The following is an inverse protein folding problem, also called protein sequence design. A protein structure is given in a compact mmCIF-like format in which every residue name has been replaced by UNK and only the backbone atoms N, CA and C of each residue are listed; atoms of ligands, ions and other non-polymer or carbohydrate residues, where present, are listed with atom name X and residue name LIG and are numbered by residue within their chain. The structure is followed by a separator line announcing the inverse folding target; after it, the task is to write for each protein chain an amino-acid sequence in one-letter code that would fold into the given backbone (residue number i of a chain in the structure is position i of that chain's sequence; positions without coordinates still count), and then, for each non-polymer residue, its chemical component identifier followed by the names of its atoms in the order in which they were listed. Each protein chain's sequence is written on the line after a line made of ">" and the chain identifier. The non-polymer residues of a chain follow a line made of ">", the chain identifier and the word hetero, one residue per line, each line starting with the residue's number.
data_IF_109409736445
#
_entry.id   IF_109409736445
#
_cell.length_a   1.000
_cell.length_b   1.000
_cell.length_c   1.000
_cell.angle_alpha   90.00
_cell.angle_beta   90.00
_cell.angle_gamma   90.00
#
_symmetry.space_group_name_H-M   'P 1'
#
loop_
_entity.id
_entity.type
_entity.pdbx_description
1 polymer ?
#
# COMPACT_ATOMS: atom_id res chain seq x y z
N UNK A 1 -28.05 -15.25 20.45
CA UNK A 1 -27.28 -15.21 19.14
C UNK A 1 -27.16 -13.79 19.09
N UNK A 2 -25.70 -13.90 18.95
CA UNK A 2 -25.01 -12.00 18.64
C UNK A 2 -24.72 -11.56 16.85
N UNK A 3 -26.10 -11.04 15.89
CA UNK A 3 -25.66 -10.99 14.82
C UNK A 3 -24.92 -9.68 14.87
N UNK A 4 -23.96 -10.06 14.17
CA UNK A 4 -23.21 -8.27 13.18
C UNK A 4 -23.10 -8.10 11.92
N UNK A 5 -23.25 -7.04 11.79
CA UNK A 5 -22.98 -6.81 10.47
C UNK A 5 -22.53 -5.33 9.49
N UNK A 6 -22.16 -4.91 8.89
CA UNK A 6 -21.21 -3.78 7.97
C UNK A 6 -22.13 -3.35 6.89
N UNK A 7 -22.21 -2.27 6.59
CA UNK A 7 -22.07 -1.79 5.22
C UNK A 7 -21.92 -0.10 4.99
N UNK A 8 -21.19 -0.04 3.77
CA UNK A 8 -20.33 1.10 3.46
C UNK A 8 -21.99 2.25 3.31
N UNK A 9 -21.19 3.73 3.94
CA UNK A 9 -22.02 4.57 3.93
C UNK A 9 -22.79 4.61 2.89
N UNK A 10 -23.92 4.80 2.98
CA UNK A 10 -25.63 5.56 1.88
C UNK A 10 -24.56 6.69 1.43
N UNK A 11 -25.08 6.48 -0.45
CA UNK A 11 -25.03 7.66 -1.09
C UNK A 11 -24.03 7.08 -2.67
N UNK A 12 -23.69 8.14 -3.51
CA UNK A 12 -22.87 7.37 -4.71
C UNK A 12 -23.58 6.11 -5.30
N UNK A 13 -24.82 6.00 -5.32
CA UNK A 13 -25.09 4.95 -6.07
C UNK A 13 -25.26 3.70 -4.42
N UNK A 14 -24.90 3.87 -3.60
CA UNK A 14 -25.15 2.64 -3.02
C UNK A 14 -26.51 3.10 -2.03
N UNK A 15 -27.10 1.96 -1.54
CA UNK A 15 -28.62 1.78 -0.85
C UNK A 15 -28.72 2.34 0.38
N UNK A 16 -29.78 2.84 0.91
CA UNK A 16 -29.97 3.07 2.36
C UNK A 16 -30.92 1.88 3.17
N UNK A 17 -30.15 1.89 4.44
CA UNK A 17 -31.24 0.77 5.35
C UNK A 17 -32.52 1.21 5.79
N UNK A 18 -32.99 0.38 5.37
CA UNK A 18 -35.01 0.44 5.92
C UNK A 18 -34.97 0.94 7.14
N UNK A 19 -36.08 1.81 7.72
CA UNK A 19 -36.27 1.91 9.35
C UNK A 19 -36.78 0.64 10.01
N UNK A 20 -37.49 -0.08 9.36
CA UNK A 20 -37.98 -1.38 9.46
C UNK A 20 -36.71 -2.49 10.24
N UNK A 21 -35.63 -2.22 9.26
CA UNK A 21 -34.34 -3.16 9.45
C UNK A 21 -33.35 -2.49 10.64
N UNK A 22 -33.14 -1.05 10.82
CA UNK A 22 -32.76 -0.30 11.58
C UNK A 22 -33.63 -0.75 13.12
N UNK A 23 -34.53 -0.73 13.33
CA UNK A 23 -35.06 -1.02 14.84
C UNK A 23 -34.50 -2.69 15.35
N UNK A 24 -34.04 -3.22 14.88
CA UNK A 24 -33.50 -4.47 15.38
C UNK A 24 -31.73 -4.24 15.10
N UNK A 25 -31.45 -3.57 15.25
CA UNK A 25 -29.90 -2.94 15.12
C UNK A 25 -29.55 -1.81 15.47
N UNK A 26 -28.26 -1.98 16.60
CA UNK A 26 -27.85 -0.65 16.80
C UNK A 26 -26.53 -0.03 16.35
N UNK A 27 -26.96 0.69 15.42
CA UNK A 27 -26.10 1.30 14.52
C UNK A 27 -24.85 2.03 14.87
N UNK A 28 -23.57 2.10 14.63
CA UNK A 28 -22.40 2.51 15.39
C UNK A 28 -21.70 2.85 13.56
N UNK A 29 -21.54 4.45 13.89
CA UNK A 29 -20.76 4.52 12.85
C UNK A 29 -19.35 5.35 12.92
N UNK A 30 -18.68 4.46 11.74
CA UNK A 30 -16.98 4.67 12.21
C UNK A 30 -16.45 5.44 10.95
N UNK A 31 -15.99 6.55 11.91
CA UNK A 31 -15.13 7.46 10.84
C UNK A 31 -13.54 7.05 10.51
N UNK A 32 -13.16 7.63 9.41
CA UNK A 32 -11.91 7.15 8.79
C UNK A 32 -10.79 7.48 10.33
N UNK A 33 -9.64 6.56 9.87
CA UNK A 33 -8.69 6.45 10.54
C UNK A 33 -7.77 7.78 10.76
N UNK A 34 -7.16 8.49 12.14
CA UNK A 34 -6.24 9.85 11.81
C UNK A 34 -4.84 8.92 10.94
N UNK A 35 -3.98 9.57 10.40
CA UNK A 35 -2.80 9.22 10.06
C UNK A 35 -1.89 8.95 10.82
N UNK A 36 -1.61 8.91 12.41
CA UNK A 36 -1.00 8.65 13.28
C UNK A 36 -1.53 7.42 13.57
N UNK A 37 -2.24 7.12 13.82
CA UNK A 37 -3.20 5.63 13.93
C UNK A 37 -2.47 4.52 13.00
N UNK A 38 -2.59 5.23 11.71
CA UNK A 38 -2.72 4.54 10.76
C UNK A 38 -0.88 3.65 10.56
N UNK A 39 0.00 5.11 10.86
CA UNK A 39 1.70 4.32 10.79
C UNK A 39 1.42 4.17 11.77
N UNK A 40 0.80 4.42 13.36
CA UNK A 40 1.52 3.67 14.74
C UNK A 40 1.42 1.94 13.82
N UNK A 41 -0.15 1.51 13.59
CA UNK A 41 -0.42 0.27 13.43
C UNK A 41 0.66 -0.53 12.35
N UNK A 42 0.39 0.52 11.40
CA UNK A 42 1.72 -0.47 10.43
C UNK A 42 2.75 -0.65 10.81
N UNK A 43 3.91 0.57 11.36
CA UNK A 43 5.04 0.18 12.65
C UNK A 43 5.01 -0.65 13.31
N UNK A 44 4.04 -1.22 13.90
CA UNK A 44 4.33 -1.99 14.93
C UNK A 44 4.12 -3.49 13.87
N UNK A 45 3.30 -3.31 13.12
CA UNK A 45 3.25 -4.54 12.10
C UNK A 45 4.90 -4.70 11.66
N UNK A 46 5.16 -4.14 10.80
CA UNK A 46 6.32 -4.32 10.14
C UNK A 46 7.58 -4.27 11.13
N UNK A 47 7.63 -3.47 12.15
CA UNK A 47 8.66 -3.59 13.00
C UNK A 47 8.88 -5.22 13.56
N UNK A 48 7.70 -6.02 13.75
CA UNK A 48 7.68 -7.05 14.36
C UNK A 48 8.21 -8.09 13.19
N UNK A 49 7.58 -8.37 11.96
CA UNK A 49 8.30 -8.74 10.87
C UNK A 49 9.83 -8.45 10.62
N UNK A 50 10.37 -7.71 10.22
CA UNK A 50 11.99 -6.93 10.37
C UNK A 50 12.84 -7.46 11.35
N UNK A 51 12.28 -7.40 12.34
CA UNK A 51 13.00 -8.05 13.73
C UNK A 51 14.05 -9.10 13.97
N UNK A 52 13.59 -9.40 12.53
CA UNK A 52 14.54 -10.84 12.03
C UNK A 52 15.61 -10.68 11.23
N UNK A 53 15.60 -9.52 10.75
CA UNK A 53 16.54 -9.07 9.56
C UNK A 53 17.64 -8.45 10.43
N UNK A 54 18.48 -7.94 9.24
CA UNK A 54 19.83 -6.89 9.68
C UNK A 54 19.11 -5.63 10.06
N UNK A 55 20.14 -5.20 11.12
CA UNK A 55 19.82 -3.93 11.58
C UNK A 55 19.47 -3.08 10.80
N UNK A 56 20.41 -2.91 9.40
CA UNK A 56 20.24 -1.89 8.39
C UNK A 56 18.89 -1.63 7.73
N UNK A 57 18.37 -2.97 7.73
CA UNK A 57 16.84 -3.16 7.12
C UNK A 57 16.02 -2.44 8.17
N UNK A 58 16.00 -2.82 9.48
CA UNK A 58 14.90 -2.55 10.39
C UNK A 58 15.17 -0.74 10.33
N UNK A 59 16.18 -0.33 10.47
CA UNK A 59 16.48 1.10 10.25
C UNK A 59 15.21 1.69 9.11
N UNK A 60 15.40 1.06 8.24
CA UNK A 60 14.53 1.58 6.72
C UNK A 60 12.75 1.27 7.56
N UNK A 61 12.81 0.57 8.47
CA UNK A 61 11.35 0.19 8.29
C UNK A 61 10.18 1.35 8.43
N UNK A 62 9.90 2.59 9.47
CA UNK A 62 10.05 3.88 9.56
C UNK A 62 9.73 4.31 8.38
N UNK A 63 10.55 4.79 7.82
CA UNK A 63 10.62 5.59 6.30
C UNK A 63 9.86 4.87 5.83
N UNK A 64 9.82 3.60 5.56
CA UNK A 64 8.94 2.84 4.17
C UNK A 64 7.61 3.04 4.57
N UNK A 65 7.02 3.01 5.56
CA UNK A 65 5.68 3.14 6.35
C UNK A 65 5.39 4.36 6.18
N UNK A 66 6.19 5.14 6.69
CA UNK A 66 5.59 7.04 6.24
C UNK A 66 5.90 7.21 4.74
N UNK A 67 6.98 7.08 4.15
CA UNK A 67 6.75 6.94 2.08
C UNK A 67 5.69 5.84 1.69
N UNK A 68 5.43 4.83 2.19
CA UNK A 68 4.01 4.38 1.92
C UNK A 68 2.26 5.07 1.99
N UNK A 69 2.36 5.67 3.76
CA UNK A 69 1.32 6.57 3.13
C UNK A 69 1.27 7.80 2.95
N UNK A 70 2.36 8.78 2.65
CA UNK A 70 2.65 9.75 2.31
C UNK A 70 2.58 9.36 -0.14
N UNK A 71 2.66 8.21 -0.19
CA UNK A 71 2.66 8.29 -1.47
C UNK A 71 0.78 7.78 -1.85
N UNK A 72 0.06 6.72 -0.86
CA UNK A 72 -1.17 6.97 -0.66
C UNK A 72 -1.82 8.29 -0.84
N UNK A 73 -1.42 8.93 0.27
CA UNK A 73 -2.27 10.68 0.39
C UNK A 73 -2.33 10.88 -1.28
N UNK A 74 -1.31 11.11 -1.67
CA UNK A 74 -0.82 11.43 -3.07
C UNK A 74 -1.93 10.93 -4.01
N UNK A 75 -2.09 9.95 -4.15
CA UNK A 75 -2.63 9.22 -5.05
C UNK A 75 -3.75 9.56 -4.56
N UNK A 76 -4.80 9.88 -3.48
CA UNK A 76 -6.13 9.90 -3.43
C UNK A 76 -6.28 10.79 -3.59
N UNK A 77 -5.45 12.31 -3.15
CA UNK A 77 -5.57 13.89 -3.59
C UNK A 77 -5.45 13.98 -5.47
N UNK A 78 -4.84 13.19 -6.09
CA UNK A 78 -4.48 13.75 -7.58
C UNK A 78 -4.99 12.88 -8.27
N UNK A 79 -5.35 11.16 -8.06
CA UNK A 79 -5.66 10.17 -8.89
C UNK A 79 -7.22 10.00 -8.69
N UNK A 80 -7.89 11.07 -8.66
CA UNK A 80 -9.59 10.91 -8.25
C UNK A 80 -10.26 10.12 -9.28
N UNK A 81 -11.60 9.25 -8.85
CA UNK A 81 -12.16 8.75 -9.51
C UNK A 81 -12.95 9.08 -10.65
N UNK A 82 -12.83 9.31 -11.80
CA UNK A 82 -13.53 10.33 -13.18
C UNK A 82 -14.55 8.99 -13.86
N UNK A 83 -15.67 9.53 -14.13
CA UNK A 83 -16.55 8.40 -15.51
C UNK A 83 -15.66 7.22 -16.46
N UNK A 84 -14.27 8.17 -16.86
CA UNK A 84 -13.49 7.44 -17.70
C UNK A 84 -12.14 7.00 -16.92
N UNK A 85 -12.51 6.88 -15.84
CA UNK A 85 -11.06 6.16 -14.31
C UNK A 85 -12.09 5.74 -13.41
N UNK A 86 -13.10 4.63 -13.54
CA UNK A 86 -14.08 4.60 -12.06
C UNK A 86 -13.49 3.62 -11.48
N UNK A 87 -12.11 3.12 -11.96
CA UNK A 87 -12.08 2.17 -11.33
C UNK A 87 -10.57 2.56 -10.76
N UNK A 88 -10.32 4.00 -10.62
CA UNK A 88 -8.88 4.55 -9.18
C UNK A 88 -9.94 4.94 -8.18
N UNK A 89 -10.40 3.78 -7.44
CA UNK A 89 -10.37 3.54 -6.12
C UNK A 89 -9.55 3.08 -5.04
N UNK A 90 -9.24 3.85 -4.33
CA UNK A 90 -7.97 3.92 -3.37
C UNK A 90 -8.58 3.54 -1.97
N UNK A 91 -8.30 2.64 -1.14
CA UNK A 91 -8.89 2.75 -0.07
C UNK A 91 -7.52 1.84 1.39
N UNK A 92 -7.44 2.04 2.34
CA UNK A 92 -6.59 1.50 3.31
C UNK A 92 -6.50 0.30 3.01
N UNK A 93 -7.20 -0.63 2.46
CA UNK A 93 -6.62 -2.27 2.05
C UNK A 93 -5.82 -2.24 0.98
N UNK A 94 -5.34 -0.81 0.30
CA UNK A 94 -4.59 -0.78 -0.84
C UNK A 94 -3.07 -0.65 0.09
N UNK A 95 -3.19 0.56 1.31
CA UNK A 95 -2.02 0.04 2.07
C UNK A 95 -1.68 -1.07 2.60
N UNK A 96 -2.62 -1.91 3.50
CA UNK A 96 -2.44 -3.19 3.67
C UNK A 96 -1.69 -4.03 2.70
N UNK A 97 -2.05 -4.14 1.21
CA UNK A 97 -1.90 -4.74 0.29
C UNK A 97 -0.05 -4.50 0.00
N UNK A 98 0.11 -3.46 0.04
CA UNK A 98 1.62 -2.94 -0.38
C UNK A 98 2.43 -3.50 1.21
N UNK A 99 1.88 -3.45 2.01
CA UNK A 99 2.64 -3.52 3.40
C UNK A 99 2.45 -5.27 3.18
N UNK A 100 1.62 -6.19 3.31
CA UNK A 100 1.34 -7.36 2.81
C UNK A 100 2.66 -8.09 1.93
N UNK A 101 2.44 -7.61 0.91
CA UNK A 101 3.60 -7.20 -0.32
C UNK A 101 5.30 -7.47 0.09
N UNK A 102 5.52 -6.23 0.89
CA UNK A 102 6.63 -5.82 1.64
C UNK A 102 7.03 -6.41 2.87
N UNK A 103 6.26 -7.53 3.28
CA UNK A 103 6.35 -8.02 4.03
C UNK A 103 6.36 -9.52 3.67
N UNK A 104 6.35 -9.51 2.37
CA UNK A 104 6.63 -11.03 1.86
C UNK A 104 7.49 -11.50 1.50
N UNK A 105 8.91 -10.87 2.19
CA UNK A 105 10.18 -10.60 1.42
C UNK A 105 10.88 -11.57 2.34
N UNK A 106 11.49 -12.58 1.40
CA UNK A 106 12.69 -13.70 2.27
C UNK A 106 13.58 -13.34 3.04
N UNK A 107 13.87 -13.64 4.06
CA UNK A 107 14.87 -13.51 5.03
C UNK A 107 16.20 -13.71 4.39
N UNK A 108 16.23 -15.07 4.03
CA UNK A 108 16.88 -15.63 2.97
C UNK A 108 17.91 -14.53 1.74
N UNK A 109 16.87 -13.99 1.06
CA UNK A 109 16.84 -13.50 -0.20
C UNK A 109 17.14 -12.12 0.00
N UNK A 110 16.76 -11.40 0.97
CA UNK A 110 16.40 -10.52 0.91
C UNK A 110 16.98 -9.18 2.27
N UNK A 111 18.05 -9.70 2.91
CA UNK A 111 18.42 -9.20 3.98
C UNK A 111 19.17 -8.11 4.05
N UNK A 112 19.00 -7.54 2.27
CA UNK A 112 20.07 -6.21 1.87
C UNK A 112 19.34 -4.74 1.99
N UNK A 113 19.63 -4.19 2.51
CA UNK A 113 18.61 -2.56 2.32
C UNK A 113 18.30 -2.31 1.16
N UNK A 114 19.48 -2.25 0.09
CA UNK A 114 18.96 -2.17 -1.13
C UNK A 114 17.41 -3.34 -1.97
N UNK A 115 17.69 -4.46 -1.50
CA UNK A 115 16.92 -5.25 -1.78
C UNK A 115 15.44 -4.91 -1.08
N UNK A 116 15.32 -5.09 0.37
CA UNK A 116 14.29 -3.99 0.74
C UNK A 116 13.33 -2.86 -0.01
N UNK A 117 14.24 -1.83 -0.23
CA UNK A 117 13.79 -0.81 -1.12
C UNK A 117 13.29 -1.10 -2.46
N UNK A 118 13.86 -1.94 -3.02
CA UNK A 118 13.41 -2.48 -4.63
C UNK A 118 11.86 -3.29 -4.63
N UNK A 119 11.86 -4.15 -2.90
CA UNK A 119 10.91 -4.59 -2.68
C UNK A 119 9.53 -3.91 -2.54
N UNK A 120 9.97 -2.34 -1.66
CA UNK A 120 9.19 -1.99 -1.91
C UNK A 120 8.49 -0.77 -2.56
N UNK A 121 9.48 -0.49 -4.24
CA UNK A 121 9.11 -0.13 -4.89
C UNK A 121 7.99 -0.88 -5.82
N UNK A 122 8.57 -2.02 -6.01
CA UNK A 122 7.46 -3.37 -6.36
C UNK A 122 6.12 -2.87 -5.86
N UNK A 123 6.22 -3.21 -4.72
CA UNK A 123 5.02 -3.38 -4.23
C UNK A 123 3.98 -2.05 -4.59
N UNK A 124 4.76 -1.23 -4.43
CA UNK A 124 3.41 0.11 -4.58
C UNK A 124 3.15 0.16 -6.20
N UNK A 125 4.04 -0.33 -6.85
CA UNK A 125 3.81 -0.27 -8.43
C UNK A 125 3.16 -1.22 -8.86
N UNK A 126 2.80 -2.49 -8.33
CA UNK A 126 2.22 -3.70 -8.13
C UNK A 126 0.51 -3.02 -7.84
N UNK A 127 0.33 -2.42 -6.75
CA UNK A 127 -0.88 -2.19 -5.97
C UNK A 127 -1.54 -1.14 -6.22
N UNK A 128 -1.01 -0.17 -6.98
CA UNK A 128 -1.09 1.21 -7.44
C UNK A 128 -1.16 1.56 -8.36
N UNK A 129 0.14 1.24 -9.09
CA UNK A 129 0.47 1.19 -10.50
C UNK A 129 -0.07 0.39 -11.66
N UNK A 130 -0.12 -0.52 -11.22
CA UNK A 130 -1.17 -2.07 -12.41
C UNK A 130 -2.31 -1.62 -12.35
N UNK A 131 -3.15 -0.48 -11.88
CA UNK A 131 -4.42 0.36 -11.82
C UNK A 131 -4.23 1.51 -13.31
N UNK A 132 -3.37 2.14 -13.08
CA UNK A 132 -3.43 3.40 -13.89
C UNK A 132 -3.62 2.65 -15.32
N UNK A 133 -4.38 3.55 -16.77
CA UNK A 133 -4.25 3.32 -17.80
C UNK A 133 -3.31 3.98 -18.54
N UNK A 134 -3.50 5.73 -18.02
CA UNK A 134 -2.81 6.72 -18.87
C UNK A 134 -1.17 6.14 -18.36
N UNK A 135 -0.64 6.33 -19.48
CA UNK A 135 0.85 6.99 -19.46
C UNK A 135 1.56 8.08 -18.68
N UNK A 136 0.14 9.31 -18.44
CA UNK A 136 0.91 10.08 -17.54
C UNK A 136 0.23 9.89 -16.25
N UNK A 137 -0.32 8.99 -15.92
CA UNK A 137 -0.62 8.89 -14.36
C UNK A 137 0.57 8.00 -13.89
N UNK A 138 1.18 6.93 -14.89
CA UNK A 138 2.61 6.00 -14.52
C UNK A 138 3.47 6.66 -14.13
N UNK A 139 3.65 8.47 -15.49
CA UNK A 139 4.62 8.55 -15.52
C UNK A 139 4.85 9.65 -13.77
N UNK A 140 3.61 10.45 -13.90
CA UNK A 140 3.28 10.95 -12.11
C UNK A 140 3.55 9.81 -11.42
N UNK A 141 2.89 8.50 -11.19
CA UNK A 141 3.45 8.12 -10.24
C UNK A 141 5.22 7.09 -10.10
N UNK A 142 5.62 7.19 -10.85
CA UNK A 142 7.57 6.93 -11.18
C UNK A 142 8.00 8.06 -10.29
N UNK A 143 7.33 9.51 -11.01
CA UNK A 143 8.52 10.72 -10.27
C UNK A 143 8.09 10.55 -8.99
N UNK A 144 7.01 10.07 -8.31
CA UNK A 144 6.69 10.29 -6.74
C UNK A 144 7.29 9.02 -6.00
N UNK A 145 7.90 7.90 -6.80
CA UNK A 145 8.53 6.63 -6.45
C UNK A 145 9.75 7.43 -6.21
N UNK A 146 10.38 8.20 -7.45
CA UNK A 146 11.78 8.50 -7.74
C UNK A 146 12.00 9.92 -6.55
N UNK A 147 11.42 10.57 -6.38
CA UNK A 147 10.89 11.86 -5.19
C UNK A 147 11.01 11.12 -3.51
N UNK A 148 10.33 9.98 -3.46
CA UNK A 148 10.59 9.17 -2.32
C UNK A 148 11.60 8.62 -2.12
N UNK A 149 12.33 8.09 -2.69
CA UNK A 149 13.67 7.10 -2.89
C UNK A 149 14.76 8.68 -2.40
N UNK A 150 14.60 9.05 -3.30
CA UNK A 150 16.09 10.12 -2.65
C UNK A 150 15.26 10.68 -1.06
N UNK A 151 13.86 11.24 -1.03
CA UNK A 151 14.33 11.79 0.50
C UNK A 151 14.27 10.90 1.65
N UNK A 152 13.25 9.92 1.52
CA UNK A 152 13.37 8.32 2.04
C UNK A 152 14.52 7.96 3.01
N UNK A 153 15.14 7.22 1.61
CA UNK A 153 16.38 6.70 1.32
C UNK A 153 17.49 7.25 1.43
N UNK A 154 17.71 8.60 0.63
CA UNK A 154 18.92 8.50 0.55
C UNK A 154 19.85 7.58 -0.58
N UNK A 155 18.29 7.10 -1.63
CA UNK A 155 19.54 6.45 -2.59
C UNK A 155 18.81 7.00 -3.92
N UNK A 156 20.36 6.85 -4.92
CA UNK A 156 19.95 7.60 -6.16
C UNK A 156 18.72 6.69 -7.00
N UNK A 157 18.00 7.12 -7.36
CA UNK A 157 16.89 6.48 -8.14
C UNK A 157 16.96 5.51 -9.53
N UNK A 158 18.40 5.94 -9.86
CA UNK A 158 18.91 4.64 -11.19
C UNK A 158 19.27 4.08 -10.94
N UNK A 159 19.89 3.63 -9.44
CA UNK A 159 20.73 3.09 -8.95
C UNK A 159 19.28 1.77 -8.30
N UNK A 160 17.95 2.09 -7.98
CA UNK A 160 17.13 0.89 -7.49
C UNK A 160 16.10 0.64 -8.52
N UNK A 161 16.25 1.41 -9.74
CA UNK A 161 15.75 1.27 -11.18
C UNK A 161 16.60 0.82 -12.38
N UNK A 162 17.76 0.27 -11.80
CA UNK A 162 18.52 0.15 -13.30
C UNK A 162 18.16 -1.01 -14.04
N UNK A 163 17.01 -1.94 -13.49
CA UNK A 163 15.81 -2.71 -14.23
C UNK A 163 15.39 -2.44 -14.73
N UNK A 164 14.93 -2.54 -16.02
CA UNK A 164 13.92 -1.73 -16.52
C UNK A 164 11.97 -2.54 -16.04
N UNK A 165 12.71 -3.77 -15.14
CA UNK A 165 11.19 -4.06 -14.36
C UNK A 165 11.85 -4.93 -13.13
N UNK A 166 11.28 -4.61 -11.67
CA UNK A 166 11.39 -5.01 -10.78
C UNK A 166 10.29 -6.01 -10.80
N UNK A 167 10.79 -7.42 -10.08
CA UNK A 167 10.06 -8.72 -10.27
C UNK A 167 10.57 -9.29 -8.87
N UNK A 168 9.22 -9.19 -8.38
CA UNK A 168 9.52 -10.22 -7.06
C UNK A 168 8.54 -11.06 -7.35
N UNK A 169 8.96 -12.47 -7.40
CA UNK A 169 7.61 -13.64 -7.65
C UNK A 169 8.57 -14.89 -7.58
N UNK A 170 7.95 -16.31 -7.89
CA UNK A 170 8.87 -17.54 -8.14
C UNK A 170 8.44 -18.03 -9.28
N UNK A 171 8.01 -17.41 -10.19
CA UNK A 171 7.70 -17.81 -12.00
C UNK A 171 9.43 -17.64 -12.27
N UNK A 172 10.62 -17.40 -11.48
CA UNK A 172 11.98 -18.16 -12.64
C UNK A 172 12.26 -19.16 -11.56
N UNK A 173 12.12 -19.51 -10.64
CA UNK A 173 12.64 -20.72 -10.11
C UNK A 173 11.98 -22.01 -10.54
N UNK A 174 13.11 -22.40 -11.43
CA UNK A 174 12.61 -23.73 -12.17
C UNK A 174 12.65 -24.70 -11.25
N UNK A 175 11.39 -25.34 -10.81
CA UNK A 175 11.06 -26.50 -10.14
C UNK A 175 10.12 -25.98 -8.55
N UNK A 176 9.89 -24.91 -9.20
CA UNK A 176 8.73 -24.24 -7.93
C UNK A 176 7.28 -24.60 -7.80
N UNK A 177 6.62 -26.28 -8.05
CA UNK A 177 5.34 -26.56 -7.70
C UNK A 177 5.14 -26.86 -6.54
#
# INVERSE_FOLDING_TARGET
>A
MILVGSMGLPGGGRTFITERLKRHYHLIGYTDLKERSISGIFNTIADYFFKAFDEEVQSLVPKMVDGIIDVFQKIGDTLLPTPAKSHYTFNLRDIWKVFLGVCGLSRQKGNSSMMAIRCWVHEINRVFGDRLVDNKDRAWLEEQEREKLQECFGVDPDEVLKSDRLVFGRFMDVGAD
#
